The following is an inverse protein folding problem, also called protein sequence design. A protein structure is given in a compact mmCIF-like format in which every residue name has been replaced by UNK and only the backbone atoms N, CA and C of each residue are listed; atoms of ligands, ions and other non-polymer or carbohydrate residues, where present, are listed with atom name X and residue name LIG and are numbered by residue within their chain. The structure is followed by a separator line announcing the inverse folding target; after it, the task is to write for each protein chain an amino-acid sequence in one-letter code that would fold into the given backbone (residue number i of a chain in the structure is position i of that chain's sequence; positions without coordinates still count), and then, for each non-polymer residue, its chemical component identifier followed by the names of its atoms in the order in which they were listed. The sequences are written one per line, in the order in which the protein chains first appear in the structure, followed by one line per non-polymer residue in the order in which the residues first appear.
data_IF_432418213411
#
_entry.id   IF_432418213411
#
_cell.length_a   1.000
_cell.length_b   1.000
_cell.length_c   1.000
_cell.angle_alpha   90.00
_cell.angle_beta   90.00
_cell.angle_gamma   90.00
#
_symmetry.space_group_name_H-M   'P 1'
#
loop_
_entity.id
_entity.type
_entity.pdbx_description
1 polymer ?
#
# COMPACT_ATOMS: atom_id res chain seq x y z
N UNK A 1 -38.54 22.73 3.22
CA UNK A 1 -37.92 23.34 2.17
C UNK A 1 -36.65 24.03 2.53
N UNK A 2 -35.68 23.42 2.09
CA UNK A 2 -34.54 24.18 1.89
C UNK A 2 -33.23 23.10 1.34
N UNK A 3 -33.40 23.33 -0.50
CA UNK A 3 -32.64 22.69 -0.85
C UNK A 3 -31.40 23.19 -1.26
N UNK A 4 -30.30 22.49 -0.20
CA UNK A 4 -28.83 23.38 -0.62
C UNK A 4 -28.37 22.52 -1.74
N UNK A 5 -28.41 23.22 -3.05
CA UNK A 5 -27.41 22.95 -3.90
C UNK A 5 -26.03 23.01 -3.94
N UNK A 6 -25.66 21.79 -4.10
CA UNK A 6 -24.00 21.65 -4.34
C UNK A 6 -24.06 22.04 -5.83
N UNK A 7 -23.33 23.36 -6.15
CA UNK A 7 -22.66 23.39 -7.45
C UNK A 7 -22.10 22.74 -7.84
N UNK A 8 -21.91 21.48 -8.74
CA UNK A 8 -20.82 20.66 -9.18
C UNK A 8 -20.06 22.35 -10.22
N UNK A 9 -18.79 22.55 -9.25
CA UNK A 9 -18.14 23.47 -10.69
C UNK A 9 -16.83 22.06 -11.10
N UNK A 10 -17.64 21.48 -12.41
CA UNK A 10 -16.54 21.04 -13.05
C UNK A 10 -15.14 21.68 -13.08
N UNK A 11 -14.63 21.82 -12.12
CA UNK A 11 -13.11 22.10 -12.58
C UNK A 11 -12.18 21.43 -13.48
N UNK A 12 -11.73 21.60 -15.04
CA UNK A 12 -10.73 20.78 -15.31
C UNK A 12 -9.28 20.83 -14.39
N UNK A 13 -9.38 19.90 -13.93
CA UNK A 13 -7.99 20.40 -12.54
C UNK A 13 -6.54 20.02 -13.89
N UNK A 14 -6.60 21.38 -13.80
CA UNK A 14 -4.89 21.29 -14.19
C UNK A 14 -3.92 20.90 -13.12
N UNK A 15 -3.60 19.25 -13.85
CA UNK A 15 -2.23 18.45 -13.12
C UNK A 15 -1.32 19.77 -13.00
N UNK A 16 -1.19 19.90 -11.87
CA UNK A 16 0.38 20.26 -11.41
C UNK A 16 1.30 19.20 -11.54
N UNK A 17 2.10 19.43 -12.51
CA UNK A 17 2.82 18.53 -12.54
C UNK A 17 4.11 18.62 -11.40
N UNK A 18 3.85 17.65 -10.51
CA UNK A 18 4.41 17.60 -9.08
C UNK A 18 5.97 16.69 -9.39
N UNK A 19 6.80 17.47 -9.02
CA UNK A 19 8.11 16.49 -9.25
C UNK A 19 8.44 16.16 -7.98
N UNK A 20 7.78 14.89 -7.83
CA UNK A 20 7.88 13.71 -6.71
C UNK A 20 9.06 12.72 -7.08
N UNK A 21 10.08 12.78 -6.70
CA UNK A 21 11.66 11.87 -7.18
C UNK A 21 11.19 10.77 -6.42
N UNK A 22 11.22 9.36 -6.35
CA UNK A 22 11.49 7.87 -6.55
C UNK A 22 12.84 7.11 -6.63
N UNK A 23 13.34 6.25 -5.82
CA UNK A 23 14.18 5.32 -6.70
C UNK A 23 13.87 4.51 -7.48
N UNK A 24 14.95 4.06 -8.29
CA UNK A 24 14.37 2.94 -9.36
C UNK A 24 13.75 1.63 -8.53
N UNK A 25 13.52 0.84 -7.31
CA UNK A 25 12.79 0.16 -6.89
C UNK A 25 11.65 0.78 -6.09
N UNK A 26 11.54 1.98 -6.05
CA UNK A 26 9.97 2.58 -5.61
C UNK A 26 9.25 2.55 -6.66
N UNK A 27 10.19 2.79 -8.04
CA UNK A 27 9.26 3.08 -9.35
C UNK A 27 8.54 1.54 -9.38
N UNK A 28 9.59 0.44 -9.59
CA UNK A 28 9.27 -0.40 -9.85
C UNK A 28 7.99 -1.01 -9.07
N UNK A 29 7.81 -0.71 -7.45
CA UNK A 29 7.16 -0.96 -7.21
C UNK A 29 5.34 -0.61 -7.21
N UNK A 30 5.59 0.76 -7.39
CA UNK A 30 4.70 1.14 -8.41
C UNK A 30 3.89 1.35 -9.02
N UNK A 31 4.65 0.65 -10.34
CA UNK A 31 4.07 0.76 -11.30
C UNK A 31 4.21 -1.22 -11.55
N UNK A 32 4.41 -2.04 -10.09
CA UNK A 32 4.08 -3.24 -10.92
C UNK A 32 2.31 -3.67 -11.02
N UNK A 33 1.85 -4.45 -11.73
CA UNK A 33 0.95 -4.92 -11.80
C UNK A 33 0.21 -6.17 -11.60
N UNK A 34 1.47 -6.74 -10.78
CA UNK A 34 0.92 -8.16 -10.09
C UNK A 34 -0.25 -7.87 -9.19
N UNK A 35 -0.87 -8.87 -8.41
CA UNK A 35 -1.84 -9.76 -8.08
C UNK A 35 -1.34 -8.88 -6.30
N UNK A 36 -0.06 -9.43 -6.04
CA UNK A 36 0.30 -9.34 -4.39
C UNK A 36 1.63 -8.88 -5.05
N UNK A 37 2.18 -7.69 -4.35
CA UNK A 37 3.44 -6.85 -4.42
C UNK A 37 3.90 -7.04 -3.00
N UNK A 38 5.20 -7.54 -2.94
CA UNK A 38 6.40 -7.17 -1.52
C UNK A 38 7.01 -6.28 -2.27
N UNK A 39 7.21 -5.14 -1.38
CA UNK A 39 8.66 -4.77 -1.19
C UNK A 39 9.45 -4.52 -0.07
N UNK A 40 9.85 -5.58 -0.14
CA UNK A 40 10.63 -6.09 1.62
C UNK A 40 12.25 -5.81 1.27
N UNK A 41 12.67 -5.74 2.62
CA UNK A 41 14.07 -5.58 3.10
C UNK A 41 14.36 -5.05 4.38
N UNK A 42 15.44 -4.32 4.95
CA UNK A 42 15.99 -3.66 5.95
C UNK A 42 15.12 -2.51 5.76
N UNK A 43 15.83 -2.05 7.22
CA UNK A 43 14.99 -0.39 7.23
C UNK A 43 16.01 0.63 6.32
N UNK A 44 15.17 1.76 7.12
CA UNK A 44 15.69 2.85 6.08
C UNK A 44 15.60 2.64 4.17
N UNK A 45 14.80 1.96 3.70
CA UNK A 45 14.93 1.88 2.16
C UNK A 45 14.04 2.02 1.70
N UNK A 46 13.22 3.49 2.34
CA UNK A 46 11.98 4.14 1.77
C UNK A 46 10.87 3.51 1.63
N UNK A 47 10.33 2.20 1.55
CA UNK A 47 9.50 1.55 1.71
C UNK A 47 7.95 1.96 2.28
N UNK A 48 7.85 2.56 3.35
CA UNK A 48 6.80 3.39 3.52
C UNK A 48 6.49 4.82 2.90
N UNK A 49 7.52 5.75 2.44
CA UNK A 49 6.98 6.39 1.41
C UNK A 49 7.02 5.89 -0.08
N UNK A 50 7.04 4.80 -0.41
CA UNK A 50 6.68 4.40 -1.68
C UNK A 50 5.35 4.00 -1.53
N UNK A 51 4.65 3.24 -0.56
CA UNK A 51 3.02 3.26 -0.28
C UNK A 51 2.48 4.67 -0.54
N UNK A 52 2.43 5.63 -0.18
CA UNK A 52 2.33 6.72 0.09
C UNK A 52 1.63 7.32 -1.77
N UNK A 53 3.16 7.40 -1.85
CA UNK A 53 3.48 7.79 -3.14
C UNK A 53 2.51 6.82 -4.05
N UNK A 54 2.44 5.72 -4.75
CA UNK A 54 2.08 4.81 -4.93
C UNK A 54 0.53 4.93 -5.08
N UNK A 55 -0.38 5.31 -3.46
CA UNK A 55 -1.50 5.57 -3.10
C UNK A 55 -2.17 6.53 -3.30
N UNK A 56 -0.84 7.97 -4.03
CA UNK A 56 -1.85 9.35 -4.69
C UNK A 56 -1.80 8.67 -6.16
N UNK A 57 -0.75 8.25 -6.79
CA UNK A 57 -0.66 8.20 -8.21
C UNK A 57 -1.70 7.15 -8.69
N UNK A 58 -2.34 6.36 -7.73
CA UNK A 58 -3.60 5.54 -7.90
C UNK A 58 -4.96 6.79 -8.01
N UNK A 59 -4.71 7.45 -6.85
CA UNK A 59 -5.90 8.23 -6.48
C UNK A 59 -6.16 9.51 -7.88
N UNK A 60 -4.93 9.95 -8.41
CA UNK A 60 -4.58 10.81 -9.29
C UNK A 60 -5.21 9.67 -10.98
N UNK A 61 -4.73 9.08 -10.84
CA UNK A 61 -4.88 8.23 -12.24
C UNK A 61 -6.35 7.40 -12.33
N UNK A 62 -7.09 6.97 -11.45
CA UNK A 62 -8.21 6.35 -11.35
C UNK A 62 -9.24 6.58 -10.27
N UNK A 63 -10.56 7.35 -11.43
CA UNK A 63 -11.45 8.72 -10.13
C UNK A 63 -12.49 7.39 -9.59
N UNK A 64 -12.37 8.20 -8.25
CA UNK A 64 -13.51 7.19 -7.76
C UNK A 64 -12.76 5.73 -6.79
N UNK A 65 -11.19 5.89 -7.33
CA UNK A 65 -11.01 4.45 -6.17
C UNK A 65 -10.93 4.59 -5.11
N UNK A 66 -11.37 3.04 -4.30
CA UNK A 66 -11.26 3.03 -2.87
C UNK A 66 -9.88 2.41 -2.35
N UNK A 67 -9.18 2.97 -1.97
CA UNK A 67 -7.98 2.57 -1.23
C UNK A 67 -8.14 2.32 0.09
N UNK A 68 -7.34 1.39 1.05
CA UNK A 68 -7.18 1.45 2.51
C UNK A 68 -5.53 1.06 2.35
N UNK A 69 -4.81 1.76 3.53
CA UNK A 69 -3.60 1.51 3.85
C UNK A 69 -3.59 1.33 5.16
N UNK A 70 -3.01 0.05 5.49
CA UNK A 70 -2.98 -0.80 6.83
C UNK A 70 -1.24 -0.39 7.63
N UNK A 71 -1.56 -0.53 9.36
CA UNK A 71 -0.67 -0.85 10.03
C UNK A 71 -1.21 -1.38 11.37
N UNK A 72 -0.61 -2.44 11.73
CA UNK A 72 -0.92 -3.06 13.13
C UNK A 72 -1.39 -2.31 14.07
N UNK A 73 -0.90 -1.23 14.58
CA UNK A 73 -0.40 -0.42 15.54
C UNK A 73 -1.43 1.05 15.27
N UNK A 74 -2.55 1.64 15.60
CA UNK A 74 -2.41 3.05 15.50
C UNK A 74 -2.09 3.95 15.90
N UNK A 75 -0.91 4.40 16.82
CA UNK A 75 0.00 4.84 17.45
C UNK A 75 1.13 5.11 16.51
N UNK A 76 1.68 3.75 15.68
CA UNK A 76 2.42 3.86 14.80
C UNK A 76 1.99 4.53 13.45
N UNK A 77 1.33 4.18 13.12
CA UNK A 77 0.34 4.22 11.48
C UNK A 77 0.24 6.09 12.10
N UNK A 78 -0.45 6.99 12.80
CA UNK A 78 -0.45 7.86 13.09
C UNK A 78 1.19 8.56 12.96
N UNK A 79 1.86 8.17 13.91
CA UNK A 79 3.51 8.72 14.01
C UNK A 79 4.37 8.74 12.31
N UNK A 80 3.44 7.64 11.40
CA UNK A 80 4.30 7.06 10.38
C UNK A 80 3.86 7.55 9.35
N UNK A 81 2.79 7.04 8.59
CA UNK A 81 1.70 7.05 7.51
C UNK A 81 1.16 8.40 7.94
N UNK A 82 0.46 8.66 8.59
CA UNK A 82 -0.40 9.58 8.58
C UNK A 82 0.19 10.76 8.52
N UNK A 83 1.28 11.05 9.60
CA UNK A 83 1.62 12.29 9.55
C UNK A 83 2.60 12.58 8.25
N UNK A 84 3.29 11.87 7.55
CA UNK A 84 4.07 11.54 6.53
C UNK A 84 3.44 12.10 4.64
N UNK A 85 1.91 11.42 5.34
CA UNK A 85 0.49 11.86 4.51
C UNK A 85 0.65 13.24 4.01
N UNK A 86 0.71 13.85 5.24
CA UNK A 86 0.07 15.69 5.14
C UNK A 86 1.25 16.23 4.73
N UNK A 87 2.70 16.28 4.07
CA UNK A 87 3.71 16.91 3.84
C UNK A 87 3.52 16.22 1.97
N UNK A 88 2.72 15.19 2.05
CA UNK A 88 2.64 14.90 0.27
C UNK A 88 1.23 14.96 -0.46
N UNK A 89 0.08 14.93 0.19
CA UNK A 89 -1.05 14.96 -0.28
C UNK A 89 -1.98 16.42 -0.30
N UNK A 90 -1.52 17.06 -0.88
CA UNK A 90 -1.33 18.73 -1.17
C UNK A 90 -3.68 19.22 -0.85
N UNK A 91 -3.55 20.35 -0.02
CA UNK A 91 -4.76 20.68 0.47
C UNK A 91 -5.75 20.91 -1.12
N UNK A 92 -5.16 21.40 -1.92
CA UNK A 92 -5.60 21.56 -3.46
C UNK A 92 -6.65 20.62 -4.03
N UNK A 93 -6.34 19.38 -3.96
CA UNK A 93 -6.45 17.99 -4.38
C UNK A 93 -7.21 16.97 -3.69
N UNK A 94 -6.70 17.45 -2.50
CA UNK A 94 -7.32 16.32 -0.76
C UNK A 94 -7.59 16.86 -0.09
N UNK A 95 -8.60 16.88 0.37
CA UNK A 95 -9.19 16.82 1.86
C UNK A 95 -8.82 15.70 2.87
N UNK A 96 -8.36 16.09 4.22
CA UNK A 96 -8.21 15.19 5.33
C UNK A 96 -9.61 15.08 6.12
N UNK A 97 -10.23 14.10 6.58
CA UNK A 97 -10.83 14.09 7.21
C UNK A 97 -10.46 12.95 8.89
N UNK A 98 -10.28 13.90 10.20
CA UNK A 98 -9.81 12.84 11.16
C UNK A 98 -10.96 12.20 11.58
N UNK A 99 -11.75 12.26 11.73
CA UNK A 99 -13.11 11.17 12.43
C UNK A 99 -13.19 9.65 11.78
N UNK A 100 -12.54 9.60 10.18
CA UNK A 100 -12.53 8.59 9.44
C UNK A 100 -11.29 8.26 9.17
N UNK A 101 -10.20 8.88 9.48
CA UNK A 101 -8.43 9.08 9.18
C UNK A 101 -8.22 8.37 7.50
N UNK A 102 -9.45 9.79 6.90
CA UNK A 102 -9.41 9.62 5.57
C UNK A 102 -9.18 10.71 4.31
N UNK A 103 -8.07 10.34 3.39
CA UNK A 103 -7.99 11.77 2.53
C UNK A 103 -8.91 11.20 0.84
N UNK A 104 -9.81 12.38 1.13
CA UNK A 104 -11.08 12.56 -0.21
C UNK A 104 -10.16 13.59 -0.89
N UNK A 105 -10.10 12.90 -2.32
CA UNK A 105 -9.87 13.22 -3.53
C UNK A 105 -10.67 14.01 -4.28
N UNK A 106 -10.27 15.23 -5.14
CA UNK A 106 -11.16 16.07 -5.70
C UNK A 106 -12.16 14.88 -6.72
N UNK A 107 -11.33 14.27 -7.10
CA UNK A 107 -12.09 13.37 -8.36
C UNK A 107 -13.00 12.04 -7.69
N UNK A 108 -13.11 12.30 -6.78
CA UNK A 108 -13.63 11.18 -5.53
C UNK A 108 -13.39 9.84 -5.18
N UNK A 109 -12.04 9.98 -5.29
CA UNK A 109 -11.10 8.94 -4.88
C UNK A 109 -10.41 9.28 -3.29
N UNK A 110 -10.93 7.91 -2.55
CA UNK A 110 -10.45 8.21 -1.78
C UNK A 110 -9.06 7.10 -0.86
N UNK A 111 -8.67 7.48 0.22
CA UNK A 111 -7.25 6.69 0.65
C UNK A 111 -7.75 6.67 2.13
N UNK A 112 -8.34 5.68 2.89
CA UNK A 112 -8.14 5.27 4.19
C UNK A 112 -7.37 4.74 5.02
N UNK A 113 -6.84 5.11 5.91
CA UNK A 113 -6.12 4.67 6.74
C UNK A 113 -6.77 3.62 8.12
N UNK A 114 -6.10 2.29 8.27
CA UNK A 114 -6.72 1.65 9.01
C UNK A 114 -5.71 1.26 9.61
N UNK A 115 -6.29 0.06 10.90
CA UNK A 115 -5.10 -0.40 11.55
C UNK A 115 -6.26 -1.93 12.08
N UNK A 116 -4.76 -3.04 12.40
CA UNK A 116 -5.79 -3.94 12.83
C UNK A 116 -4.79 -4.53 14.07
N UNK A 117 -4.97 -4.37 15.28
CA UNK A 117 -4.02 -4.87 16.38
C UNK A 117 -4.14 -6.52 16.82
N UNK A 118 -5.36 -6.97 16.13
CA UNK A 118 -5.56 -8.69 16.71
C UNK A 118 -6.55 -9.46 15.13
N UNK A 119 -6.71 -10.18 15.34
CA UNK A 119 -7.25 -11.07 14.27
C UNK A 119 -8.77 -10.48 14.57
N UNK A 120 -9.03 -10.45 15.37
CA UNK A 120 -10.91 -10.07 16.17
C UNK A 120 -11.16 -8.80 15.39
N UNK A 121 -10.41 -7.68 14.84
CA UNK A 121 -10.26 -6.80 14.47
C UNK A 121 -10.71 -7.01 13.23
N UNK A 122 -10.79 -7.90 12.16
CA UNK A 122 -10.77 -7.77 10.50
C UNK A 122 -12.50 -7.62 10.81
N UNK A 123 -13.22 -8.10 11.93
CA UNK A 123 -14.51 -7.72 11.85
C UNK A 123 -14.91 -6.21 11.22
N UNK A 124 -14.43 -5.36 11.61
CA UNK A 124 -14.76 -4.14 11.12
C UNK A 124 -14.32 -3.96 10.10
N UNK A 125 -14.10 -4.57 8.42
CA UNK A 125 -13.98 -4.66 7.35
C UNK A 125 -14.66 -5.47 6.84
N UNK A 126 -15.62 -6.27 7.66
CA UNK A 126 -16.58 -7.28 7.00
C UNK A 126 -16.80 -6.48 5.94
N UNK A 127 -17.92 -4.79 5.84
CA UNK A 127 -18.97 -4.69 4.66
C UNK A 127 -17.93 -4.07 4.15
N UNK A 128 -16.20 -3.50 3.72
CA UNK A 128 -16.03 -2.30 3.73
C UNK A 128 -15.49 -3.23 1.69
N UNK A 129 -14.88 -2.64 1.36
CA UNK A 129 -15.11 -2.98 -0.26
C UNK A 129 -13.89 -1.85 -0.63
N UNK A 130 -13.15 -2.41 -1.27
CA UNK A 130 -11.36 -1.69 -1.94
C UNK A 130 -11.50 -2.39 -3.02
N UNK A 131 -10.12 -1.59 -3.75
CA UNK A 131 -9.60 -1.28 -5.13
C UNK A 131 -8.39 -1.84 -4.66
N UNK A 132 -7.46 -1.09 -3.85
CA UNK A 132 -5.83 -1.55 -3.15
C UNK A 132 -5.89 -1.33 -1.99
N UNK A 133 -5.16 -2.41 -0.86
CA UNK A 133 -4.89 -2.61 0.18
C UNK A 133 -3.83 -2.73 0.31
N UNK A 134 -3.33 -1.72 1.20
CA UNK A 134 -1.60 -1.51 1.68
C UNK A 134 -1.23 -2.30 2.72
N UNK A 135 -0.83 -2.60 3.36
CA UNK A 135 0.27 -3.19 4.58
C UNK A 135 1.70 -2.88 4.66
N UNK A 136 1.60 -1.68 5.48
CA UNK A 136 2.99 -1.13 5.96
C UNK A 136 3.17 -2.53 7.04
N UNK A 137 4.44 -3.05 6.90
CA UNK A 137 5.26 -4.08 7.62
C UNK A 137 4.21 -4.89 8.39
N UNK A 138 4.07 -5.50 6.50
CA UNK A 138 2.79 -6.68 6.70
C UNK A 138 3.43 -8.02 7.16
N UNK A 139 4.59 -8.10 7.69
CA UNK A 139 5.29 -8.94 8.76
C UNK A 139 4.77 -8.76 9.90
N UNK A 140 4.51 -8.03 10.38
CA UNK A 140 3.56 -7.37 11.74
C UNK A 140 2.06 -8.59 11.94
N UNK A 141 1.42 -8.20 10.89
CA UNK A 141 0.23 -8.80 10.49
C UNK A 141 0.37 -10.25 10.24
N UNK A 142 -0.84 -11.52 10.95
CA UNK A 142 -0.96 -12.68 11.16
C UNK A 142 -1.39 -13.10 9.67
N UNK A 143 -1.27 -14.10 9.09
CA UNK A 143 -1.56 -14.80 7.79
C UNK A 143 -2.93 -14.76 7.97
N UNK A 144 -4.00 -14.80 9.07
CA UNK A 144 -5.26 -14.76 8.86
C UNK A 144 -5.47 -13.33 8.59
N UNK A 145 -5.18 -12.19 9.37
CA UNK A 145 -5.68 -10.84 9.03
C UNK A 145 -5.14 -10.32 7.46
N UNK A 146 -4.18 -10.75 6.89
CA UNK A 146 -3.73 -10.42 5.49
C UNK A 146 -4.51 -11.12 4.33
N UNK A 147 -4.95 -12.78 4.74
CA UNK A 147 -5.96 -13.30 3.75
C UNK A 147 -7.71 -12.68 4.23
N UNK A 148 -7.68 -12.54 5.20
CA UNK A 148 -8.92 -12.01 5.46
C UNK A 148 -8.97 -10.77 4.57
N UNK A 149 -8.55 -9.83 4.94
CA UNK A 149 -8.56 -8.42 3.86
C UNK A 149 -8.09 -8.56 3.01
N UNK A 150 -7.35 -9.74 1.83
CA UNK A 150 -7.45 -9.87 0.73
C UNK A 150 -9.10 -10.24 0.20
N UNK A 151 -9.98 -10.88 0.84
CA UNK A 151 -11.04 -10.85 0.70
C UNK A 151 -11.75 -9.46 0.44
N UNK A 152 -11.41 -8.51 0.81
CA UNK A 152 -12.09 -7.40 0.43
C UNK A 152 -11.94 -6.14 -0.93
N UNK A 153 -10.39 -7.28 -1.24
CA UNK A 153 -10.19 -6.40 -2.55
C UNK A 153 -11.75 -6.92 -3.89
N UNK A 154 -12.86 -6.24 -3.60
CA UNK A 154 -14.15 -6.61 -4.29
C UNK A 154 -14.61 -5.18 -4.92
N UNK A 155 -14.03 -4.48 -5.31
CA UNK A 155 -14.73 -3.39 -5.84
C UNK A 155 -15.30 -3.43 -7.13
N UNK A 156 -16.36 -3.33 -7.53
CA UNK A 156 -17.35 -3.47 -8.56
C UNK A 156 -16.97 -2.04 -9.78
N UNK A 157 -15.85 -2.51 -10.22
CA UNK A 157 -15.39 -1.50 -11.47
C UNK A 157 -14.28 -2.44 -12.19
N UNK A 158 -13.85 -1.76 -12.83
CA UNK A 158 -12.82 -1.85 -13.97
C UNK A 158 -10.98 -1.71 -13.00
N UNK A 159 -10.98 -1.07 -12.28
CA UNK A 159 -9.61 -0.76 -11.63
C UNK A 159 -8.69 -1.91 -11.22
N UNK A 160 -7.60 -1.29 -10.77
CA UNK A 160 -6.93 -3.02 -10.76
C UNK A 160 -6.94 -3.55 -9.23
N UNK A 161 -7.13 -4.33 -8.95
CA UNK A 161 -6.97 -5.05 -7.61
C UNK A 161 -5.63 -5.70 -6.93
N UNK A 162 -5.41 -5.17 -6.44
CA UNK A 162 -4.08 -5.38 -5.48
C UNK A 162 -3.55 -5.23 -4.41
N UNK A 163 -2.69 -6.02 -3.87
CA UNK A 163 -2.32 -6.10 -2.43
C UNK A 163 -0.86 -5.71 -2.12
N UNK A 164 -0.49 -4.41 -1.72
CA UNK A 164 0.76 -4.32 -1.34
C UNK A 164 1.23 -4.15 -0.41
N UNK A 165 2.28 -5.17 0.04
CA UNK A 165 3.40 -5.37 1.24
C UNK A 165 4.32 -4.62 0.86
N UNK A 166 4.67 -3.67 2.25
CA UNK A 166 6.00 -3.29 2.52
C UNK A 166 6.13 -4.22 3.82
N UNK A 167 7.63 -4.60 4.02
CA UNK A 167 8.46 -5.38 5.56
C UNK A 167 9.40 -5.17 5.74
N UNK A 168 10.17 -5.34 6.90
CA UNK A 168 11.50 -5.69 7.21
C UNK A 168 11.12 -7.89 7.51
N UNK A 169 11.96 -8.09 7.52
CA UNK A 169 12.29 -9.60 7.55
C UNK A 169 12.63 -10.01 9.12
N UNK A 170 11.41 -9.84 9.80
CA UNK A 170 11.27 -9.70 11.08
C UNK A 170 9.46 -10.18 11.38
N UNK A 171 9.10 -10.47 12.73
CA UNK A 171 8.17 -10.20 12.76
C UNK A 171 7.27 -11.71 12.63
N UNK A 172 5.89 -11.92 13.15
CA UNK A 172 5.65 -13.52 12.99
C UNK A 172 4.96 -13.54 11.87
N UNK A 173 4.72 -12.95 10.43
CA UNK A 173 4.67 -12.63 9.51
C UNK A 173 5.60 -13.32 9.34
N UNK A 174 6.67 -13.17 8.66
CA UNK A 174 8.30 -13.12 7.98
C UNK A 174 8.06 -14.64 7.21
N UNK A 175 7.70 -15.91 8.12
CA UNK A 175 8.02 -17.06 7.30
C UNK A 175 6.87 -17.00 6.52
N UNK A 176 5.39 -16.41 6.41
CA UNK A 176 4.68 -16.58 5.87
C UNK A 176 4.84 -16.18 4.55
N UNK A 177 5.17 -14.39 4.49
CA UNK A 177 5.66 -13.75 3.20
C UNK A 177 6.64 -14.09 2.63
N UNK A 178 7.92 -14.85 3.06
CA UNK A 178 8.89 -15.36 2.60
C UNK A 178 8.42 -16.60 1.79
N UNK A 179 7.35 -17.52 1.84
CA UNK A 179 7.17 -18.58 1.40
C UNK A 179 5.78 -18.23 -0.10
N UNK A 180 5.14 -17.21 0.81
CA UNK A 180 4.12 -16.45 -0.54
C UNK A 180 4.90 -15.68 -1.85
N UNK A 181 6.07 -15.06 -1.61
CA UNK A 181 6.57 -14.40 -2.20
C UNK A 181 7.99 -15.27 -2.89
N UNK A 182 8.18 -16.71 -2.53
CA UNK A 182 8.89 -17.24 -2.64
C UNK A 182 10.74 -16.48 -3.33
N UNK A 183 10.60 -15.54 -2.09
CA UNK A 183 11.90 -15.28 -1.38
C UNK A 183 13.52 -16.03 -1.79
N UNK A 184 14.03 -15.83 -2.28
CA UNK A 184 14.82 -16.31 -2.00
C UNK A 184 15.56 -17.46 -2.96
N UNK A 185 13.95 -17.71 -3.82
CA UNK A 185 14.22 -18.90 -4.66
C UNK A 185 13.45 -18.32 -5.99
N UNK A 186 12.65 -17.37 -6.05
CA UNK A 186 12.68 -16.85 -7.15
C UNK A 186 13.20 -15.42 -7.76
N UNK A 187 13.34 -15.43 -8.62
CA UNK A 187 13.90 -14.31 -9.09
C UNK A 187 13.48 -12.69 -8.64
N UNK A 188 14.16 -11.39 -7.99
CA UNK A 188 14.09 -10.31 -7.67
C UNK A 188 13.10 -9.65 -8.46
N UNK A 189 12.48 -8.69 -8.41
CA UNK A 189 11.32 -8.05 -9.53
C UNK A 189 11.12 -8.46 -10.77
N UNK A 190 10.45 -9.78 -10.31
CA UNK A 190 9.91 -10.41 -11.83
C UNK A 190 8.54 -10.94 -11.42
N UNK A 191 7.38 -10.74 -11.89
CA UNK A 191 6.24 -11.33 -11.68
C UNK A 191 6.21 -12.49 -12.04
N UNK A 192 5.86 -13.86 -11.27
CA UNK A 192 5.49 -14.82 -11.18
C UNK A 192 4.03 -15.64 -10.63
N UNK A 193 3.50 -16.42 -12.03
CA UNK A 193 2.24 -17.18 -11.59
C UNK A 193 2.10 -17.93 -10.56
N UNK A 194 0.90 -18.34 -9.59
CA UNK A 194 1.07 -19.35 -8.42
C UNK A 194 -0.36 -19.91 -9.20
N UNK A 195 -0.18 -21.66 -9.09
CA UNK A 195 -1.78 -21.48 -9.25
C UNK A 195 -2.63 -21.67 -7.56
N UNK A 196 -4.00 -21.41 -7.62
CA UNK A 196 -4.85 -21.24 -6.57
C UNK A 196 -5.87 -22.21 -6.39
N UNK A 197 -5.98 -22.78 -7.32
CA UNK A 197 -6.86 -23.85 -7.09
C UNK A 197 -7.62 -23.80 -8.58
N UNK A 198 -8.45 -23.83 -8.75
CA UNK A 198 -10.05 -24.73 -9.72
C UNK A 198 -11.17 -23.70 -9.71
N UNK A 199 -11.97 -23.24 -10.24
CA UNK A 199 -13.14 -22.56 -10.53
C UNK A 199 -14.44 -23.67 -10.11
N UNK A 200 -14.81 -22.93 -8.95
CA UNK A 200 -15.31 -24.53 -8.69
C UNK A 200 -17.15 -24.99 -9.45
N UNK A 201 -17.45 -23.84 -9.96
CA UNK A 201 -18.49 -24.30 -11.50
C UNK A 201 -18.17 -24.70 -12.53
N UNK A 202 -16.72 -23.59 -13.12
CA UNK A 202 -16.11 -23.92 -14.55
C UNK A 202 -14.95 -25.26 -14.13
N UNK A 203 -14.21 -25.33 -13.23
CA UNK A 203 -13.45 -26.27 -13.46
C UNK A 203 -12.10 -25.44 -13.61
N UNK A 204 -12.31 -24.44 -14.41
CA UNK A 204 -10.86 -23.63 -15.02
C UNK A 204 -9.59 -23.72 -13.62
N UNK A 205 -8.75 -23.78 -14.22
CA UNK A 205 -7.37 -23.33 -13.37
C UNK A 205 -7.51 -21.77 -13.27
N UNK A 206 -7.21 -21.45 -11.77
CA UNK A 206 -7.15 -20.03 -11.84
C UNK A 206 -5.87 -19.81 -11.11
N UNK A 207 -5.25 -18.83 -11.44
CA UNK A 207 -3.80 -18.16 -11.34
C UNK A 207 -3.87 -17.13 -10.43
N UNK A 208 -2.72 -16.67 -9.61
CA UNK A 208 -2.73 -15.47 -9.08
C UNK A 208 -1.49 -15.15 -8.84
N UNK A 209 -0.80 -13.70 -10.26
CA UNK A 209 0.28 -12.89 -9.60
C UNK A 209 0.85 -12.42 -8.52
N UNK A 210 2.19 -12.62 -8.46
CA UNK A 210 2.64 -12.28 -7.41
C UNK A 210 4.36 -11.18 -7.97
N UNK A 211 4.91 -10.46 -7.17
CA UNK A 211 5.88 -9.70 -7.64
C UNK A 211 6.86 -9.64 -6.26
N UNK A 212 8.13 -9.90 -5.69
CA UNK A 212 9.01 -9.92 -4.70
C UNK A 212 9.89 -8.54 -5.09
N UNK A 213 10.02 -7.22 -4.39
CA UNK A 213 11.34 -6.43 -4.88
C UNK A 213 11.90 -6.14 -3.19
N UNK A 214 13.17 -6.26 -3.54
CA UNK A 214 14.28 -5.95 -2.49
C UNK A 214 14.59 -4.34 -2.02
N UNK A 215 14.34 -4.20 -1.03
CA UNK A 215 14.79 -2.86 -0.72
C UNK A 215 16.13 -3.11 0.67
N UNK A 216 17.16 -2.11 -0.18
CA UNK A 216 18.42 -2.56 0.73
C UNK A 216 18.59 -0.58 0.98
N UNK A 217 18.89 -0.64 2.15
CA UNK A 217 19.27 1.17 3.15
C UNK A 217 19.79 1.56 1.84
N UNK A 218 21.07 1.20 1.35
CA UNK A 218 21.87 1.66 0.35
C UNK A 218 21.38 2.28 -0.94
N UNK A 219 20.30 1.70 -1.34
CA UNK A 219 19.42 2.09 -2.58
C UNK A 219 18.50 3.12 -2.01
N UNK A 220 18.08 3.79 -0.96
CA UNK A 220 17.60 4.96 -0.63
C UNK A 220 18.65 6.39 -0.86
N UNK A 221 18.89 6.46 -2.21
CA UNK A 221 19.82 7.60 -2.25
C UNK A 221 19.71 8.99 -1.50
N UNK A 222 18.46 9.54 -0.92
CA UNK A 222 17.88 10.27 -0.39
C UNK A 222 18.39 10.50 1.32
N UNK A 223 17.92 9.66 1.94
CA UNK A 223 18.73 8.87 2.93
C UNK A 223 19.78 8.59 3.51
N UNK A 224 20.49 8.28 2.40
CA UNK A 224 22.44 8.32 1.95
C UNK A 224 22.70 9.66 2.03
N UNK A 225 22.24 10.79 1.58
CA UNK A 225 22.39 12.00 0.98
C UNK A 225 22.71 12.89 2.23
N UNK A 226 21.35 12.60 3.06
CA UNK A 226 20.98 13.83 3.78
C UNK A 226 21.43 13.35 5.19
N UNK A 227 21.35 11.68 6.12
CA UNK A 227 22.39 11.30 6.89
C UNK A 227 23.20 10.21 6.52
N UNK A 228 24.62 9.85 5.91
CA UNK A 228 25.70 9.28 5.71
C UNK A 228 25.80 8.02 7.36
N UNK A 229 25.51 8.76 8.17
CA UNK A 229 25.90 8.14 9.38
C UNK A 229 24.88 7.18 10.21
N UNK A 230 23.84 7.25 8.81
CA UNK A 230 22.34 6.39 9.33
C UNK A 230 22.66 4.62 8.93
N UNK A 231 23.50 4.14 8.50
CA UNK A 231 24.04 2.72 8.54
C UNK A 231 25.05 2.36 9.21
N UNK A 232 25.88 3.16 10.09
CA UNK A 232 26.95 3.23 11.32
C UNK A 232 25.34 2.60 12.42
N UNK A 233 24.60 3.85 12.69
CA UNK A 233 23.26 3.36 13.70
C UNK A 233 22.83 2.57 13.51
N UNK A 234 22.52 2.04 12.32
CA UNK A 234 21.63 0.63 11.84
C UNK A 234 22.22 -0.62 12.26
N UNK A 235 23.71 -0.59 12.10
CA UNK A 235 24.87 -1.38 12.32
C UNK A 235 25.14 -1.62 14.16
N UNK A 236 24.71 -0.67 14.88
CA UNK A 236 24.64 -1.22 16.19
C UNK A 236 23.33 -1.29 16.61
N UNK A 237 22.45 -2.23 16.33
CA UNK A 237 20.99 -2.72 16.48
C UNK A 237 21.30 -3.98 16.50
N UNK A 238 22.47 -4.78 15.43
CA UNK A 238 22.73 -6.34 15.25
C UNK A 238 23.75 -6.86 16.51
#
# INVERSE_FOLDING_TARGET
MAKTSFKRRAAASKQANRDIKVTYKQGLFIQCEAKLILFGGAAGGGKSYAQLIDAMYFADRYPKIRQLILRESFPELRRSLISKSFDLFQPDMFQWNENDMTWYHANGSIIEFGYLDSDDRVSIYKSAEYDIIRFDEATEFSEFRLKYMQSRLRGANNFPKQIKMSSNPDGPGHKYLKKLFKVGVNESCKTFSEFIGKDPFTGEAKHETRCYIPSLVWENEFLMKDDPEYITNLMKLQ
#
